data_IF_811938528321
#
_entry.id   IF_811938528321
#
_cell.length_a   1.000
_cell.length_b   1.000
_cell.length_c   1.000
_cell.angle_alpha   90.00
_cell.angle_beta   90.00
_cell.angle_gamma   90.00
#
_symmetry.space_group_name_H-M   'P 1'
#
loop_
_entity.id
_entity.type
_entity.pdbx_description
1 polymer ?
#
# COMPACT_ATOMS: atom_id res chain seq x y z
N UNK A 1 9.21 63.15 40.71
CA UNK A 1 9.04 61.57 40.48
C UNK A 1 9.20 60.88 39.30
N UNK A 2 9.83 60.66 38.61
CA UNK A 2 9.88 60.03 37.21
C UNK A 2 9.73 58.48 36.71
N UNK A 3 8.93 58.16 36.67
CA UNK A 3 8.29 56.71 36.00
C UNK A 3 10.00 56.16 34.92
N UNK A 4 10.63 55.69 34.71
CA UNK A 4 11.56 55.41 33.76
C UNK A 4 10.88 53.62 33.35
N UNK A 5 9.75 53.14 32.53
CA UNK A 5 9.98 52.07 32.06
C UNK A 5 10.23 52.05 30.64
N UNK A 6 11.81 51.70 30.68
CA UNK A 6 12.37 51.42 28.84
C UNK A 6 11.86 50.43 28.76
N UNK A 7 11.53 49.92 27.59
CA UNK A 7 11.02 48.90 26.92
C UNK A 7 12.51 48.13 26.79
N UNK A 8 12.67 46.73 26.57
CA UNK A 8 13.99 46.06 26.69
C UNK A 8 14.07 45.76 25.10
N UNK A 9 14.96 45.50 24.23
CA UNK A 9 14.74 45.20 22.83
C UNK A 9 14.23 43.61 22.40
N UNK A 10 13.34 43.53 21.81
CA UNK A 10 12.85 42.17 21.84
C UNK A 10 14.19 41.63 21.18
N UNK A 11 14.50 40.38 21.48
CA UNK A 11 15.96 39.60 20.70
C UNK A 11 14.68 39.26 19.56
N UNK A 12 15.51 39.00 18.47
CA UNK A 12 14.67 38.44 17.15
C UNK A 12 14.91 36.62 17.34
N UNK A 13 13.69 35.88 17.60
CA UNK A 13 13.28 34.69 17.52
C UNK A 13 13.59 34.82 15.94
N UNK A 14 15.17 33.79 15.81
CA UNK A 14 15.72 33.01 14.93
C UNK A 14 14.53 31.91 14.05
N UNK A 15 14.03 32.81 12.90
CA UNK A 15 13.16 31.52 12.13
C UNK A 15 13.78 30.13 12.26
N UNK A 16 13.57 29.41 13.25
CA UNK A 16 13.69 27.90 12.43
C UNK A 16 13.09 27.69 11.08
N UNK A 17 14.05 27.32 9.94
CA UNK A 17 13.88 27.36 8.98
C UNK A 17 12.95 25.90 8.96
N UNK A 18 12.00 25.63 8.68
CA UNK A 18 11.72 24.36 8.51
C UNK A 18 12.25 23.47 7.59
N UNK A 19 12.50 22.22 7.96
CA UNK A 19 13.22 21.14 7.47
C UNK A 19 12.71 20.61 5.83
N UNK A 20 13.49 20.71 5.29
CA UNK A 20 13.12 20.64 3.90
C UNK A 20 12.97 19.27 3.45
N UNK A 21 11.55 19.28 3.47
CA UNK A 21 11.48 17.43 3.45
C UNK A 21 11.98 17.26 1.73
N UNK A 22 12.41 15.88 2.20
CA UNK A 22 12.69 14.72 0.69
C UNK A 22 11.01 14.71 0.18
N UNK A 23 11.52 14.89 -1.04
CA UNK A 23 10.28 14.72 -2.33
C UNK A 23 10.68 13.66 -2.75
N UNK A 24 10.06 11.64 -2.73
CA UNK A 24 10.22 10.65 -3.86
C UNK A 24 10.53 11.44 -5.30
N UNK A 25 11.43 10.56 -5.26
CA UNK A 25 12.02 10.43 -7.16
C UNK A 25 11.50 9.16 -7.50
N UNK A 26 11.11 8.02 -6.66
CA UNK A 26 10.43 6.78 -7.24
C UNK A 26 8.81 6.51 -6.71
N UNK A 27 7.50 6.34 -7.42
CA UNK A 27 6.55 5.94 -6.29
C UNK A 27 6.89 4.75 -5.21
N UNK A 28 6.96 5.78 -4.74
CA UNK A 28 6.75 5.12 -3.06
C UNK A 28 5.57 4.72 -2.65
N UNK A 29 5.25 3.07 -2.12
CA UNK A 29 4.07 2.74 -1.75
C UNK A 29 3.98 2.21 -0.32
N UNK A 30 3.07 2.43 0.59
CA UNK A 30 2.87 2.05 1.78
C UNK A 30 1.74 1.82 2.20
N UNK A 31 2.50 0.08 2.84
CA UNK A 31 0.84 -0.33 4.12
C UNK A 31 0.49 0.49 5.05
N UNK A 32 -0.57 1.17 5.69
CA UNK A 32 -0.50 1.55 6.90
C UNK A 32 -1.47 0.58 7.59
N UNK A 33 -1.11 0.27 8.77
CA UNK A 33 -2.20 -0.48 10.01
C UNK A 33 -1.86 -0.34 11.01
N UNK A 34 -3.18 -0.48 11.98
CA UNK A 34 -2.61 -0.95 13.48
C UNK A 34 -2.60 -2.00 14.23
N UNK A 35 -2.01 -2.33 14.52
CA UNK A 35 -1.59 -4.00 15.34
C UNK A 35 -2.89 -4.72 15.94
N UNK A 36 -2.67 -6.16 15.47
CA UNK A 36 -3.83 -6.70 16.31
C UNK A 36 -4.30 -6.56 17.83
N UNK A 37 -5.53 -6.58 18.13
CA UNK A 37 -6.70 -6.45 18.78
C UNK A 37 -6.40 -4.62 19.27
N UNK A 38 -5.83 -3.21 18.70
CA UNK A 38 -5.40 -2.15 19.02
C UNK A 38 -6.56 -1.31 18.00
N UNK A 39 -7.38 -0.86 18.79
CA UNK A 39 -8.61 0.17 18.19
C UNK A 39 -8.27 1.75 18.13
N UNK A 40 -6.48 2.30 18.63
CA UNK A 40 -6.11 3.16 18.26
C UNK A 40 -5.79 3.67 17.41
N UNK A 41 -7.02 4.13 16.34
CA UNK A 41 -6.67 4.38 14.67
C UNK A 41 -5.80 5.87 14.72
N UNK A 42 -6.16 6.73 15.70
CA UNK A 42 -5.69 8.07 15.22
C UNK A 42 -4.78 8.48 14.31
N UNK A 43 -3.66 8.15 15.46
CA UNK A 43 -2.32 8.04 15.13
C UNK A 43 -2.19 7.74 13.88
N UNK A 44 -2.11 6.70 12.90
CA UNK A 44 -1.80 6.20 12.14
C UNK A 44 -2.76 6.90 10.90
N UNK A 45 -3.89 7.51 10.97
CA UNK A 45 -4.56 8.18 10.67
C UNK A 45 -3.91 9.76 9.82
N UNK A 46 -3.29 9.68 11.35
CA UNK A 46 -2.49 11.41 10.57
C UNK A 46 -1.81 10.80 10.29
N UNK A 47 -0.64 10.04 10.55
CA UNK A 47 0.40 9.68 9.58
C UNK A 47 0.68 8.92 8.47
N UNK A 48 -0.52 8.57 7.90
CA UNK A 48 -1.03 8.41 6.56
C UNK A 48 -1.35 9.55 5.60
N UNK A 49 -1.80 10.73 6.62
CA UNK A 49 -2.54 11.69 5.52
C UNK A 49 -1.48 12.30 5.60
N UNK A 50 0.27 12.37 6.46
CA UNK A 50 1.16 13.14 6.24
C UNK A 50 2.09 12.57 4.96
N UNK A 51 1.86 11.08 5.02
CA UNK A 51 2.57 10.54 3.84
C UNK A 51 1.94 10.62 2.64
N UNK A 52 0.66 10.51 2.26
CA UNK A 52 0.36 10.77 1.28
C UNK A 52 0.67 12.62 0.67
N UNK A 53 0.85 13.56 2.05
CA UNK A 53 0.96 14.47 1.46
C UNK A 53 2.17 15.00 0.66
N UNK A 54 3.25 14.22 1.18
CA UNK A 54 4.25 13.67 0.95
C UNK A 54 4.47 12.99 -0.52
N UNK A 55 3.45 12.82 -1.47
CA UNK A 55 3.44 12.10 -2.43
C UNK A 55 3.15 10.55 -2.55
N UNK A 56 3.45 10.00 -1.28
CA UNK A 56 3.25 8.59 -0.92
C UNK A 56 1.91 8.07 -1.48
N UNK A 57 2.18 6.93 -2.22
CA UNK A 57 0.81 6.16 -2.37
C UNK A 57 0.37 5.07 -1.38
N UNK A 58 -0.45 5.31 -0.41
CA UNK A 58 -0.86 4.70 0.60
C UNK A 58 -2.12 3.47 0.38
N UNK A 59 -1.93 2.67 0.96
CA UNK A 59 -3.19 1.06 1.28
C UNK A 59 -3.02 1.35 2.69
N UNK A 60 -3.96 1.86 3.24
CA UNK A 60 -4.48 1.77 4.59
C UNK A 60 -5.32 0.76 4.83
N UNK A 61 -5.18 -0.05 5.70
CA UNK A 61 -5.74 -1.08 6.06
C UNK A 61 -6.54 -0.84 7.60
N UNK A 62 -6.48 0.31 7.99
CA UNK A 62 -7.46 0.45 9.12
C UNK A 62 -6.95 -0.21 10.80
N UNK A 63 -7.59 -0.18 11.64
CA UNK A 63 -7.43 -0.81 12.79
C UNK A 63 -7.18 -2.35 12.90
N UNK A 64 -7.02 -2.94 14.00
CA UNK A 64 -6.99 -4.32 14.46
C UNK A 64 -6.86 -5.48 13.76
N UNK A 65 -5.35 -5.08 12.75
CA UNK A 65 -5.09 -5.73 11.55
C UNK A 65 -3.83 -7.15 12.18
N UNK A 66 -4.03 -8.36 11.80
CA UNK A 66 -3.21 -9.71 12.08
C UNK A 66 -2.21 -8.97 11.30
N UNK A 67 -0.95 -9.76 11.37
CA UNK A 67 0.49 -9.99 10.66
C UNK A 67 0.13 -10.60 9.53
N UNK A 68 -0.58 -11.26 9.22
CA UNK A 68 -0.92 -11.90 7.38
C UNK A 68 -2.04 -11.39 7.16
N UNK A 69 -2.84 -10.54 7.43
CA UNK A 69 -3.38 -9.32 6.58
C UNK A 69 -2.66 -8.31 6.18
N UNK A 70 -1.41 -8.03 7.04
CA UNK A 70 -0.60 -6.89 6.60
C UNK A 70 0.51 -7.40 5.80
N UNK A 71 1.22 -8.78 6.04
CA UNK A 71 2.02 -9.39 5.17
C UNK A 71 1.38 -9.70 3.32
N UNK A 72 0.20 -9.62 3.76
CA UNK A 72 -0.46 -10.31 2.11
C UNK A 72 -0.84 -9.15 1.38
N UNK A 73 -1.40 -7.72 2.52
CA UNK A 73 -1.08 -6.45 1.86
C UNK A 73 0.28 -6.07 0.80
N UNK A 74 1.15 -5.69 1.79
CA UNK A 74 2.39 -5.86 1.61
C UNK A 74 2.73 -6.34 0.32
N UNK A 75 2.83 -7.57 -0.11
CA UNK A 75 3.36 -8.64 -0.95
C UNK A 75 2.15 -8.28 -1.95
N UNK A 76 1.15 -8.20 -2.26
CA UNK A 76 0.39 -8.23 -3.26
C UNK A 76 0.59 -6.60 -3.90
N UNK A 77 1.08 -5.68 -2.87
CA UNK A 77 0.67 -4.45 -3.15
C UNK A 77 2.05 -3.82 -4.10
N UNK A 78 3.19 -4.70 -3.29
CA UNK A 78 4.77 -4.69 -3.89
C UNK A 78 5.18 -3.06 -3.50
N UNK A 79 5.09 -3.14 -1.98
CA UNK A 79 5.36 -1.92 -1.03
C UNK A 79 7.07 -2.33 -0.47
N UNK A 80 7.27 -0.56 -0.43
CA UNK A 80 8.57 -0.39 0.01
C UNK A 80 8.71 -0.33 1.14
N UNK A 81 7.34 0.31 2.20
CA UNK A 81 7.29 -0.03 3.74
C UNK A 81 5.87 0.10 4.27
N UNK A 82 6.25 -0.47 5.17
CA UNK A 82 4.99 -0.94 6.49
C UNK A 82 4.79 0.18 7.59
N UNK A 83 3.87 0.76 7.83
CA UNK A 83 3.91 1.18 9.34
C UNK A 83 2.39 1.05 9.62
N UNK A 84 3.07 0.66 11.33
CA UNK A 84 2.46 0.20 12.02
C UNK A 84 2.06 0.60 13.40
N UNK A 85 1.17 1.16 13.96
CA UNK A 85 0.87 1.58 15.31
C UNK A 85 0.67 0.54 16.37
N UNK A 86 1.09 0.91 17.44
CA UNK A 86 0.85 -0.94 17.94
C UNK A 86 0.65 0.50 19.70
N UNK A 87 -0.30 0.47 20.59
CA UNK A 87 -0.06 0.64 21.75
C UNK A 87 -0.79 -0.42 22.75
N UNK A 88 -0.30 -1.55 22.56
CA UNK A 88 -1.01 -2.67 23.35
C UNK A 88 0.38 -3.57 23.60
N UNK A 89 0.09 -4.39 24.84
CA UNK A 89 1.29 -5.28 24.91
C UNK A 89 1.91 -6.34 24.21
N UNK A 90 1.43 -6.69 23.17
CA UNK A 90 1.86 -7.56 22.12
C UNK A 90 3.01 -7.33 20.93
N UNK A 91 3.47 -5.95 21.20
CA UNK A 91 4.17 -5.48 20.48
C UNK A 91 5.75 -6.28 19.67
N UNK A 92 6.10 -6.73 20.93
CA UNK A 92 7.23 -7.11 20.75
C UNK A 92 7.44 -8.96 19.68
N UNK A 93 6.39 -9.18 19.97
CA UNK A 93 6.17 -10.42 19.08
C UNK A 93 5.41 -10.49 17.53
N UNK A 94 4.80 -9.03 17.70
CA UNK A 94 3.91 -8.89 16.42
C UNK A 94 5.28 -8.14 15.60
N UNK A 95 5.92 -7.35 15.54
CA UNK A 95 6.64 -6.85 15.04
C UNK A 95 7.64 -7.77 14.40
N UNK A 96 8.26 -8.92 15.35
CA UNK A 96 9.21 -10.21 14.85
C UNK A 96 8.51 -10.78 14.04
N UNK A 97 7.12 -11.34 14.22
CA UNK A 97 6.56 -12.02 13.32
C UNK A 97 6.23 -11.09 12.03
N UNK A 98 6.27 -10.59 12.29
CA UNK A 98 5.71 -9.54 10.88
C UNK A 98 7.21 -9.21 9.86
N UNK A 99 8.10 -9.35 10.44
CA UNK A 99 9.41 -9.57 10.00
C UNK A 99 10.06 -10.75 9.40
N UNK A 100 9.75 -12.06 10.27
CA UNK A 100 9.72 -13.46 9.91
C UNK A 100 8.61 -13.48 9.00
N UNK A 101 7.72 -12.89 9.13
CA UNK A 101 6.13 -13.35 7.65
C UNK A 101 6.69 -12.99 6.48
N UNK A 102 7.54 -11.69 6.19
CA UNK A 102 8.02 -10.56 5.16
C UNK A 102 8.77 -11.11 4.25
N UNK A 103 9.95 -11.84 5.23
CA UNK A 103 11.22 -12.46 4.26
C UNK A 103 10.53 -14.42 3.82
N UNK A 104 9.88 -14.52 4.88
CA UNK A 104 9.28 -16.23 4.05
C UNK A 104 8.16 -15.76 2.97
N UNK A 105 7.88 -14.83 2.61
CA UNK A 105 7.23 -14.27 1.40
C UNK A 105 7.76 -13.65 0.12
N UNK A 106 9.16 -14.12 0.50
CA UNK A 106 10.12 -12.78 -0.64
C UNK A 106 10.36 -11.67 -0.80
N UNK A 107 9.65 -10.75 0.33
CA UNK A 107 9.28 -9.35 0.58
C UNK A 107 10.26 -8.81 1.89
N UNK A 108 11.84 -9.68 2.17
CA UNK A 108 12.69 -8.52 2.67
C UNK A 108 12.98 -7.52 2.67
N UNK A 109 12.97 -6.82 1.27
CA UNK A 109 13.23 -5.66 1.31
C UNK A 109 11.99 -4.88 1.95
N UNK A 110 10.93 -5.06 2.37
CA UNK A 110 10.44 -4.38 2.72
C UNK A 110 10.94 -3.59 4.01
N UNK A 111 10.59 -2.43 4.22
CA UNK A 111 11.11 -1.76 5.42
C UNK A 111 9.81 -1.63 6.48
N UNK A 112 10.27 -2.05 8.01
CA UNK A 112 9.29 -1.90 8.81
C UNK A 112 9.33 -1.22 9.67
N UNK A 113 8.12 -0.34 9.74
CA UNK A 113 8.40 0.97 10.89
C UNK A 113 7.31 0.87 12.07
N UNK A 114 7.42 1.12 13.13
CA UNK A 114 6.76 1.59 14.02
C UNK A 114 6.69 2.70 15.00
N UNK A 115 5.20 2.53 15.82
CA UNK A 115 5.34 3.44 17.13
C UNK A 115 4.13 3.11 17.77
N UNK A 116 3.98 3.67 18.98
CA UNK A 116 2.95 3.34 20.21
C UNK A 116 3.34 4.06 21.46
N UNK A 117 3.51 4.98 21.43
CA UNK A 117 3.54 6.60 22.25
C UNK A 117 3.81 6.29 23.83
N UNK A 118 4.80 5.04 23.66
CA UNK A 118 5.66 5.31 24.77
C UNK A 118 5.35 3.78 25.58
N UNK A 119 4.47 3.41 24.86
CA UNK A 119 4.35 1.51 25.34
C UNK A 119 5.28 1.04 24.98
N UNK A 120 5.66 1.33 23.93
CA UNK A 120 7.34 0.54 23.73
C UNK A 120 7.90 1.17 24.15
N UNK A 121 8.79 0.49 24.86
CA UNK A 121 10.07 0.95 25.69
C UNK A 121 11.64 0.89 25.56
N UNK A 122 12.51 1.54 25.36
CA UNK A 122 13.54 2.34 24.72
C UNK A 122 14.47 0.51 24.25
N UNK A 123 14.70 -0.09 25.43
CA UNK A 123 15.28 -1.35 25.20
C UNK A 123 14.52 -2.73 24.35
N UNK A 124 12.91 -1.82 24.22
CA UNK A 124 12.55 -2.76 22.93
C UNK A 124 12.59 -2.31 21.89
N UNK A 125 12.79 -1.19 21.67
CA UNK A 125 12.96 -0.31 20.52
C UNK A 125 14.29 -1.10 19.97
N UNK A 126 15.57 -1.08 20.66
CA UNK A 126 16.85 -1.17 20.53
C UNK A 126 16.99 -3.03 19.85
N UNK A 127 15.82 -3.51 20.58
CA UNK A 127 16.01 -5.35 19.97
C UNK A 127 15.29 -5.34 18.82
N UNK A 128 14.10 -4.42 18.80
CA UNK A 128 13.10 -5.33 17.58
C UNK A 128 13.75 -4.15 16.56
N UNK A 129 14.56 -2.98 16.80
CA UNK A 129 15.82 -2.79 15.45
C UNK A 129 16.76 -3.14 15.25
N UNK A 130 17.34 -4.14 16.19
CA UNK A 130 18.77 -5.14 15.91
C UNK A 130 17.72 -6.39 15.15
N UNK A 131 16.72 -6.82 15.68
CA UNK A 131 15.71 -7.96 15.00
C UNK A 131 15.74 -7.69 13.58
N UNK A 132 14.96 -6.03 12.67
CA UNK A 132 14.93 -6.27 11.64
C UNK A 132 13.97 -5.13 11.34
N UNK A 133 13.16 -4.62 12.43
CA UNK A 133 12.61 -3.50 12.54
C UNK A 133 13.51 -2.23 11.76
N UNK A 134 12.74 -1.35 10.92
CA UNK A 134 14.23 -0.39 9.84
C UNK A 134 13.80 0.91 11.27
N UNK A 135 12.83 1.11 12.26
CA UNK A 135 12.56 1.80 13.22
C UNK A 135 11.32 1.95 13.81
N UNK A 136 11.38 2.24 15.47
CA UNK A 136 10.13 2.27 15.86
C UNK A 136 10.51 4.17 16.39
N UNK A 137 9.45 4.64 16.33
CA UNK A 137 9.73 6.12 16.96
C UNK A 137 8.83 6.09 18.32
N UNK A 138 9.92 6.74 19.19
CA UNK A 138 9.03 6.84 20.56
C UNK A 138 8.69 8.14 20.62
N UNK A 139 8.19 8.62 21.91
CA UNK A 139 7.36 10.03 21.98
C UNK A 139 8.52 11.35 21.68
N UNK A 140 9.86 10.62 22.67
CA UNK A 140 10.96 11.47 21.83
C UNK A 140 11.45 11.98 21.10
N UNK A 141 10.88 11.09 20.00
CA UNK A 141 11.59 11.51 18.15
C UNK A 141 10.11 12.48 18.20
N UNK A 142 9.06 12.52 18.33
CA UNK A 142 7.93 12.85 18.19
C UNK A 142 8.43 14.71 18.58
N UNK A 143 8.45 14.56 19.90
CA UNK A 143 9.03 15.69 20.66
C UNK A 143 10.25 16.68 19.59
N UNK A 144 10.93 15.93 19.21
CA UNK A 144 12.26 16.71 18.73
C UNK A 144 12.12 16.56 17.26
N UNK A 145 11.91 15.83 16.77
CA UNK A 145 12.01 15.73 14.87
C UNK A 145 10.45 16.51 14.39
N UNK A 146 9.14 16.37 15.30
CA UNK A 146 7.97 17.04 14.77
C UNK A 146 7.16 15.64 13.87
N UNK A 147 5.92 15.42 13.74
CA UNK A 147 5.46 14.75 13.06
C UNK A 147 6.04 14.82 11.01
N UNK A 148 6.37 15.80 10.77
CA UNK A 148 6.59 15.70 9.53
C UNK A 148 7.41 15.41 8.93
N UNK A 149 8.84 15.78 9.66
CA UNK A 149 10.26 15.45 9.33
C UNK A 149 10.24 13.72 9.95
N UNK A 150 9.64 12.72 11.12
CA UNK A 150 9.33 11.81 11.29
C UNK A 150 8.95 11.09 10.21
N UNK A 151 8.06 11.34 10.05
CA UNK A 151 7.25 10.88 7.93
C UNK A 151 8.62 11.03 7.00
N UNK A 152 9.14 12.02 7.00
CA UNK A 152 9.47 12.11 6.12
C UNK A 152 10.73 11.38 5.96
N UNK A 153 11.69 10.68 7.36
CA UNK A 153 12.36 9.74 7.62
C UNK A 153 11.79 8.06 7.38
N UNK A 154 10.88 7.68 6.77
CA UNK A 154 10.24 6.58 6.35
C UNK A 154 10.37 7.05 4.69
N UNK A 155 9.82 8.27 4.38
CA UNK A 155 9.87 7.97 2.94
C UNK A 155 11.18 8.33 2.21
N UNK A 156 12.05 9.13 2.87
CA UNK A 156 13.62 8.95 2.33
C UNK A 156 14.26 7.61 2.82
N UNK A 157 14.00 6.38 3.34
CA UNK A 157 14.55 5.07 3.54
C UNK A 157 13.77 4.68 2.43
N UNK A 158 12.42 4.69 1.90
CA UNK A 158 12.03 3.84 0.91
C UNK A 158 11.24 4.47 -0.41
N UNK A 159 12.09 5.36 -0.64
CA UNK A 159 12.64 6.01 -2.59
C UNK A 159 13.36 5.15 -2.98
N UNK A 160 13.38 4.02 -3.51
CA UNK A 160 13.94 2.98 -4.12
C UNK A 160 12.85 2.64 -5.29
N UNK A 161 13.79 2.45 -6.16
CA UNK A 161 12.79 1.49 -7.69
C UNK A 161 12.69 0.46 -7.82
N UNK A 162 11.61 -0.11 -7.26
CA UNK A 162 10.89 -1.12 -7.39
C UNK A 162 11.43 -2.43 -8.69
N UNK A 163 10.78 -1.47 -9.69
CA UNK A 163 11.50 -1.77 -11.01
C UNK A 163 13.34 -2.52 -11.37
N UNK A 164 14.08 -1.81 -10.63
CA UNK A 164 15.47 -2.77 -11.01
C UNK A 164 14.90 -4.03 -9.98
N UNK A 165 14.26 -4.76 -9.26
CA UNK A 165 14.25 -5.89 -9.05
C UNK A 165 12.68 -6.71 -9.75
N UNK A 166 12.92 -6.64 -11.12
CA UNK A 166 12.00 -7.60 -11.63
C UNK A 166 12.45 -8.71 -11.83
N UNK A 167 11.27 -9.80 -12.12
CA UNK A 167 11.93 -11.01 -11.86
C UNK A 167 12.66 -11.47 -13.46
N UNK A 168 13.68 -12.38 -13.27
CA UNK A 168 14.47 -12.48 -15.03
C UNK A 168 12.94 -13.26 -15.54
N UNK A 169 12.20 -14.13 -15.86
CA UNK A 169 11.48 -14.76 -16.38
C UNK A 169 9.99 -14.83 -15.43
N UNK A 170 9.24 -15.69 -16.36
CA UNK A 170 7.73 -15.50 -15.99
C UNK A 170 6.99 -17.06 -15.48
N UNK A 171 7.83 -17.60 -15.27
CA UNK A 171 7.57 -19.48 -14.87
C UNK A 171 6.94 -19.60 -13.26
N UNK A 172 7.34 -18.37 -11.87
CA UNK A 172 6.65 -18.05 -10.67
C UNK A 172 5.56 -17.58 -11.06
N UNK A 173 5.33 -16.42 -11.65
CA UNK A 173 3.79 -15.89 -11.69
C UNK A 173 2.89 -17.28 -12.43
N UNK A 174 3.44 -17.96 -13.87
CA UNK A 174 2.92 -18.72 -14.56
C UNK A 174 2.31 -19.91 -13.81
N UNK A 175 3.05 -20.03 -12.54
CA UNK A 175 2.62 -21.14 -11.42
C UNK A 175 1.43 -20.25 -10.62
N UNK A 176 1.71 -19.13 -10.58
CA UNK A 176 0.53 -18.61 -9.59
C UNK A 176 1.03 -18.05 -8.70
N UNK A 177 2.29 -17.70 -8.42
CA UNK A 177 2.71 -16.82 -7.62
C UNK A 177 2.89 -15.27 -7.29
N UNK A 178 1.72 -15.02 -6.41
CA UNK A 178 1.60 -13.82 -6.39
C UNK A 178 2.50 -12.90 -6.15
N UNK A 179 3.34 -12.94 -5.42
CA UNK A 179 4.84 -12.27 -4.69
C UNK A 179 5.40 -11.45 -6.55
N UNK A 180 5.66 -12.39 -7.52
CA UNK A 180 6.15 -12.64 -8.95
C UNK A 180 4.99 -11.65 -9.50
N UNK A 181 3.98 -11.96 -9.42
CA UNK A 181 2.65 -11.32 -9.62
C UNK A 181 2.57 -9.77 -10.22
N UNK A 182 2.71 -9.44 -8.52
CA UNK A 182 3.04 -7.89 -7.66
C UNK A 182 4.42 -7.25 -8.63
N UNK A 183 5.38 -7.84 -8.52
CA UNK A 183 6.75 -7.32 -9.24
C UNK A 183 6.26 -6.97 -10.61
N UNK A 184 5.70 -7.86 -11.47
CA UNK A 184 5.61 -7.95 -12.85
C UNK A 184 4.62 -6.47 -13.22
N UNK A 185 3.27 -6.45 -12.36
CA UNK A 185 2.97 -5.67 -12.33
C UNK A 185 3.86 -4.29 -11.98
N UNK A 186 4.45 -3.86 -11.03
CA UNK A 186 5.13 -2.61 -10.73
C UNK A 186 5.79 -2.49 -12.30
N UNK A 187 6.56 -3.06 -13.04
CA UNK A 187 7.35 -3.56 -13.67
C UNK A 187 6.51 -3.40 -15.01
N UNK A 188 5.20 -3.34 -15.31
CA UNK A 188 4.09 -2.54 -16.29
C UNK A 188 3.89 -1.04 -15.79
N UNK A 189 3.50 -1.16 -14.65
CA UNK A 189 3.24 0.42 -14.38
C UNK A 189 4.04 1.29 -14.45
N UNK A 190 5.93 1.23 -14.53
CA UNK A 190 6.80 1.60 -14.55
C UNK A 190 7.11 1.75 -16.28
N UNK A 191 6.36 1.06 -16.88
CA UNK A 191 7.01 0.91 -18.14
C UNK A 191 8.34 0.49 -18.66
N UNK A 192 8.30 -0.99 -17.35
CA UNK A 192 10.08 -1.34 -17.76
C UNK A 192 9.87 -2.74 -17.93
N UNK A 193 8.80 -3.15 -17.78
CA UNK A 193 8.70 -4.52 -18.14
C UNK A 193 9.38 -4.93 -19.64
N UNK A 194 10.10 -5.96 -20.08
CA UNK A 194 10.89 -6.18 -21.26
C UNK A 194 9.83 -6.86 -22.23
N UNK A 195 9.76 -6.27 -23.23
CA UNK A 195 8.88 -6.67 -24.57
C UNK A 195 8.65 -8.04 -24.75
N UNK A 196 9.27 -9.10 -24.62
CA UNK A 196 9.50 -10.21 -24.59
C UNK A 196 8.67 -10.60 -23.56
N UNK A 197 8.98 -10.66 -22.05
CA UNK A 197 7.78 -10.55 -21.16
C UNK A 197 6.51 -10.41 -21.32
N UNK A 198 6.41 -9.12 -21.46
CA UNK A 198 4.92 -8.69 -21.77
C UNK A 198 4.36 -9.02 -23.60
N UNK A 199 5.05 -10.04 -24.40
CA UNK A 199 4.50 -10.57 -25.65
C UNK A 199 4.29 -12.12 -25.02
N UNK A 200 5.27 -12.69 -24.47
CA UNK A 200 4.76 -14.12 -23.49
C UNK A 200 3.20 -13.97 -22.24
N UNK A 201 3.20 -12.72 -21.51
CA UNK A 201 2.09 -12.35 -20.81
C UNK A 201 0.72 -12.55 -21.59
N UNK A 202 1.21 -11.78 -22.95
CA UNK A 202 -0.07 -12.15 -23.69
C UNK A 202 -0.73 -13.22 -24.41
N UNK A 203 0.12 -13.59 -24.74
CA UNK A 203 0.20 -15.09 -25.29
C UNK A 203 0.19 -15.90 -24.16
N UNK A 204 -0.16 -16.37 -23.23
CA UNK A 204 -0.15 -16.62 -22.35
C UNK A 204 -1.71 -16.74 -21.32
N UNK A 205 -2.33 -15.18 -21.70
CA UNK A 205 -3.46 -14.62 -21.65
C UNK A 205 -4.35 -15.12 -22.57
N UNK A 206 -4.13 -15.23 -23.66
CA UNK A 206 -4.89 -15.56 -24.73
C UNK A 206 -5.02 -16.64 -25.08
N UNK A 207 -4.43 -17.79 -24.39
CA UNK A 207 -5.02 -19.56 -24.36
C UNK A 207 -6.03 -19.77 -22.83
N UNK A 208 -6.22 -18.62 -21.92
CA UNK A 208 -7.10 -18.89 -21.15
C UNK A 208 -8.47 -18.10 -21.70
N UNK A 209 -9.63 -18.55 -21.50
CA UNK A 209 -11.26 -17.99 -21.63
C UNK A 209 -11.30 -17.86 -20.19
N UNK A 210 -10.71 -16.15 -19.14
CA UNK A 210 -11.01 -15.75 -18.16
C UNK A 210 -11.80 -14.62 -18.39
N UNK A 211 -13.44 -14.60 -18.02
CA UNK A 211 -14.16 -13.78 -17.83
C UNK A 211 -12.93 -11.80 -17.04
N UNK A 212 -13.16 -10.92 -17.97
CA UNK A 212 -13.31 -9.57 -17.04
C UNK A 212 -14.62 -8.82 -16.82
N UNK A 213 -14.56 -8.32 -15.35
CA UNK A 213 -15.91 -7.37 -14.82
C UNK A 213 -15.19 -6.19 -14.60
N UNK A 214 -15.81 -5.15 -15.58
CA UNK A 214 -15.52 -4.07 -15.07
C UNK A 214 -16.76 -3.36 -14.31
N UNK A 215 -16.17 -3.06 -13.20
CA UNK A 215 -17.03 -2.19 -12.43
C UNK A 215 -17.05 -0.65 -12.13
N UNK A 216 -17.94 0.46 -12.83
CA UNK A 216 -17.67 1.67 -13.12
C UNK A 216 -18.84 2.49 -11.93
N UNK A 217 -18.63 3.34 -11.70
CA UNK A 217 -20.10 4.48 -11.53
C UNK A 217 -19.45 5.54 -10.99
N UNK A 218 -20.57 6.74 -10.27
CA UNK A 218 -20.17 7.58 -9.85
C UNK A 218 -19.89 7.72 -8.44
N UNK A 219 -18.86 8.61 -7.74
CA UNK A 219 -18.54 8.41 -6.12
C UNK A 219 -20.29 7.96 -5.43
N UNK A 220 -19.69 7.30 -4.26
CA UNK A 220 -20.65 6.79 -3.22
C UNK A 220 -21.47 5.70 -3.80
N UNK A 221 -22.01 5.58 -5.27
CA UNK A 221 -22.48 4.61 -5.79
C UNK A 221 -22.78 3.27 -5.75
N UNK A 222 -21.74 2.71 -4.19
CA UNK A 222 -21.62 1.74 -3.49
C UNK A 222 -20.68 0.29 -4.86
N UNK A 223 -20.14 0.91 -5.44
CA UNK A 223 -18.63 0.15 -6.61
C UNK A 223 -18.25 -0.92 -5.47
N UNK A 224 -17.47 -0.55 -4.31
CA UNK A 224 -16.46 -1.31 -3.62
C UNK A 224 -17.23 -2.00 -2.78
N UNK A 225 -18.52 -1.86 -2.49
CA UNK A 225 -19.65 -2.22 -1.37
C UNK A 225 -19.76 -3.55 -2.61
N UNK A 226 -20.24 -3.22 -3.76
CA UNK A 226 -20.54 -4.85 -4.84
C UNK A 226 -19.71 -5.61 -5.56
N UNK A 227 -18.48 -4.88 -5.27
CA UNK A 227 -16.95 -5.91 -5.81
C UNK A 227 -16.82 -6.95 -4.45
N UNK A 228 -16.89 -6.37 -3.06
CA UNK A 228 -16.82 -7.22 -2.00
C UNK A 228 -17.76 -8.07 -1.84
N UNK A 229 -18.97 -7.99 -2.02
CA UNK A 229 -20.25 -8.90 -1.94
C UNK A 229 -20.51 -9.90 -3.22
N UNK A 230 -19.96 -9.56 -4.16
CA UNK A 230 -19.95 -10.64 -5.45
C UNK A 230 -18.88 -11.72 -5.06
N UNK A 231 -17.62 -10.63 -4.69
CA UNK A 231 -15.93 -12.03 -4.18
C UNK A 231 -16.97 -12.70 -3.05
N UNK A 232 -17.65 -12.42 -2.17
CA UNK A 232 -17.80 -13.42 -0.71
C UNK A 232 -18.74 -14.59 -1.35
N UNK A 233 -19.54 -13.75 -2.69
CA UNK A 233 -20.61 -15.04 -3.27
C UNK A 233 -19.98 -15.78 -4.09
N UNK A 234 -18.56 -14.97 -5.41
CA UNK A 234 -17.97 -16.29 -5.45
C UNK A 234 -17.54 -17.45 -4.56
N UNK A 235 -17.05 -16.88 -3.71
CA UNK A 235 -15.99 -17.65 -3.07
C UNK A 235 -17.23 -18.98 -2.03
N UNK A 236 -18.54 -18.54 -1.66
CA UNK A 236 -19.30 -19.51 -1.22
C UNK A 236 -19.65 -20.24 -1.86
N UNK A 237 -20.60 -19.88 -3.53
CA UNK A 237 -21.10 -20.61 -4.10
C UNK A 237 -19.77 -21.55 -4.97
N UNK A 238 -18.46 -21.45 -4.62
CA UNK A 238 -17.76 -21.97 -5.48
C UNK A 238 -16.56 -22.91 -4.37
N UNK A 239 -17.25 -22.81 -2.97
CA UNK A 239 -16.72 -23.15 -1.88
C UNK A 239 -15.06 -22.77 -1.74
N UNK A 240 -14.55 -21.46 -2.00
CA UNK A 240 -13.13 -21.10 -1.91
C UNK A 240 -12.58 -21.66 -3.13
N UNK A 241 -13.20 -22.03 -4.16
CA UNK A 241 -12.31 -22.97 -5.47
C UNK A 241 -11.77 -22.12 -6.47
N UNK A 242 -12.35 -21.15 -6.14
CA UNK A 242 -12.05 -19.97 -7.70
C UNK A 242 -10.29 -18.96 -6.99
N UNK A 243 -9.97 -18.76 -8.17
CA UNK A 243 -8.91 -17.75 -8.27
C UNK A 243 -9.13 -16.48 -8.60
N UNK A 244 -9.76 -15.66 -7.89
CA UNK A 244 -10.06 -14.13 -8.33
C UNK A 244 -9.03 -12.86 -7.93
N UNK A 245 -8.87 -12.22 -9.64
CA UNK A 245 -8.15 -10.96 -9.02
C UNK A 245 -9.00 -9.90 -9.60
N UNK A 246 -8.60 -8.72 -8.29
CA UNK A 246 -9.41 -7.63 -8.13
C UNK A 246 -8.28 -6.54 -8.93
N UNK A 247 -8.52 -5.85 -9.42
CA UNK A 247 -7.42 -4.59 -9.83
C UNK A 247 -8.67 -3.19 -9.61
N UNK A 248 -8.28 -2.38 -8.60
CA UNK A 248 -8.70 -1.27 -8.14
C UNK A 248 -7.93 -0.17 -8.36
N UNK A 249 -8.95 0.50 -9.15
CA UNK A 249 -8.03 1.98 -9.78
C UNK A 249 -8.30 3.19 -8.69
N UNK A 250 -7.58 3.76 -8.11
CA UNK A 250 -7.65 4.65 -7.54
C UNK A 250 -7.25 6.08 -7.88
N UNK A 251 -8.04 7.40 -7.74
CA UNK A 251 -7.39 8.99 -8.22
C UNK A 251 -6.28 9.19 -6.94
N UNK A 252 -4.91 9.92 -7.87
CA UNK A 252 -3.90 10.48 -7.37
C UNK A 252 -4.63 11.96 -7.33
N UNK A 253 -3.99 12.27 -5.75
CA UNK A 253 -4.47 14.15 -5.91
C UNK A 253 -3.57 15.29 -6.65
N UNK A 254 -4.37 15.60 -6.87
CA UNK A 254 -3.61 16.84 -7.75
C UNK A 254 -2.83 17.50 -7.30
N UNK A 255 -2.86 18.16 -5.79
CA UNK A 255 -1.78 18.31 -4.93
C UNK A 255 -1.08 17.08 -4.07
N UNK A 256 0.41 17.20 -4.87
CA UNK A 256 1.14 16.69 -3.91
C UNK A 256 1.61 15.09 -4.59
N UNK A 257 0.89 14.82 -5.32
CA UNK A 257 1.15 13.41 -6.04
C UNK A 257 0.71 12.16 -5.46
N UNK A 258 0.78 12.42 -4.04
CA UNK A 258 0.34 10.74 -2.85
C UNK A 258 -1.22 10.52 -3.51
N UNK A 259 -1.40 9.03 -3.23
CA UNK A 259 -2.67 8.52 -3.18
C UNK A 259 -3.15 7.67 -1.99
N UNK A 260 -4.58 7.52 -1.84
CA UNK A 260 -5.17 6.85 -0.79
C UNK A 260 -5.77 5.57 -1.76
N UNK A 261 -4.88 4.50 -1.45
CA UNK A 261 -5.16 3.40 -2.45
C UNK A 261 -6.56 2.66 -1.15
N UNK A 262 -7.77 3.37 -1.32
CA UNK A 262 -8.22 3.13 0.07
C UNK A 262 -9.51 1.85 -0.22
N UNK A 263 -9.12 1.23 -1.46
CA UNK A 263 -10.31 0.63 -1.72
C UNK A 263 -10.45 -1.19 -0.84
N UNK A 264 -8.90 -1.15 -0.91
CA UNK A 264 -8.66 -2.20 -0.17
C UNK A 264 -8.76 -2.59 1.60
N UNK A 265 -9.08 -1.02 2.11
CA UNK A 265 -9.85 -1.33 3.59
C UNK A 265 -11.42 -1.79 3.73
N UNK A 266 -12.18 -1.64 2.61
CA UNK A 266 -13.30 -2.23 2.49
C UNK A 266 -14.07 -3.25 2.19
N UNK A 267 -12.56 -4.21 1.69
CA UNK A 267 -13.03 -5.56 1.34
C UNK A 267 -12.65 -6.60 2.40
N UNK A 268 -13.89 -7.46 2.73
CA UNK A 268 -13.96 -7.89 3.81
C UNK A 268 -13.54 -9.47 3.68
N UNK A 269 -13.90 -9.51 1.73
CA UNK A 269 -14.26 -10.91 1.15
C UNK A 269 -12.64 -11.24 0.97
N UNK A 270 -10.96 -10.49 1.53
CA UNK A 270 -10.03 -10.69 0.47
C UNK A 270 -9.16 -11.95 1.88
N UNK A 271 -9.93 -12.11 2.73
CA UNK A 271 -9.59 -13.08 3.94
C UNK A 271 -8.82 -14.59 3.63
N UNK A 272 -7.44 -14.89 3.97
CA UNK A 272 -7.13 -16.28 3.15
C UNK A 272 -7.89 -16.93 3.70
N UNK A 273 -7.81 -17.68 2.48
CA UNK A 273 -9.10 -19.30 2.39
C UNK A 273 -8.02 -20.55 2.60
N UNK A 274 -7.77 -21.02 3.42
CA UNK A 274 -7.47 -22.86 3.57
C UNK A 274 -8.36 -23.88 2.07
N UNK A 275 -8.67 -23.13 1.67
CA UNK A 275 -9.75 -24.25 0.73
C UNK A 275 -9.07 -24.16 -0.95
N UNK A 276 -8.05 -23.41 -0.93
CA UNK A 276 -7.22 -23.69 -2.20
C UNK A 276 -7.83 -22.00 -3.47
N UNK A 277 -8.50 -21.35 -3.47
CA UNK A 277 -9.09 -20.22 -3.73
C UNK A 277 -8.70 -19.42 -3.44
N UNK A 278 -8.03 -18.36 -3.80
CA UNK A 278 -7.08 -17.38 -3.75
C UNK A 278 -8.01 -15.87 -4.06
N UNK A 279 -7.99 -14.95 -3.07
CA UNK A 279 -7.88 -13.49 -3.70
C UNK A 279 -6.97 -12.92 -3.98
N UNK A 280 -6.41 -12.41 -4.87
CA UNK A 280 -5.48 -11.63 -5.57
C UNK A 280 -6.15 -9.83 -5.08
N UNK A 281 -5.50 -9.19 -4.91
CA UNK A 281 -5.71 -7.68 -4.88
C UNK A 281 -4.68 -6.95 -4.78
N UNK A 282 -4.56 -5.65 -5.99
CA UNK A 282 -3.69 -4.55 -6.46
C UNK A 282 -4.87 -3.58 -6.64
N UNK A 283 -3.88 -2.56 -6.11
CA UNK A 283 -4.65 -1.36 -5.53
C UNK A 283 -3.56 -0.65 -6.86
N UNK A 284 -4.14 0.55 -8.06
CA UNK A 284 -3.23 1.26 -8.72
C UNK A 284 -3.51 2.59 -8.89
N UNK A 285 -2.68 3.42 -9.01
CA UNK A 285 -3.38 5.18 -8.65
C UNK A 285 -2.74 5.87 -10.58
N UNK A 286 -3.80 6.56 -10.46
CA UNK A 286 -4.00 6.93 -11.79
C UNK A 286 -3.33 8.20 -11.69
N UNK A 287 -2.08 8.05 -10.99
CA UNK A 287 -0.85 8.98 -11.22
C UNK A 287 -1.31 10.43 -12.40
N UNK A 288 -0.50 10.34 -13.67
CA UNK A 288 -0.90 11.52 -14.21
C UNK A 288 -2.05 11.21 -15.71
N UNK A 289 -2.37 9.67 -15.07
CA UNK A 289 -3.89 9.34 -16.27
C UNK A 289 -5.07 10.10 -15.56
N UNK A 290 -6.35 10.17 -16.21
CA UNK A 290 -7.69 11.11 -15.86
C UNK A 290 -8.41 9.72 -15.34
N UNK A 291 -8.42 8.66 -15.88
CA UNK A 291 -9.25 7.23 -15.47
C UNK A 291 -8.55 6.54 -15.14
N UNK A 292 -7.86 5.48 -16.25
CA UNK A 292 -7.50 4.65 -16.46
C UNK A 292 -5.70 4.52 -16.33
N UNK A 293 -4.99 3.63 -15.90
CA UNK A 293 -3.48 4.37 -15.98
C UNK A 293 -3.11 3.41 -17.07
N UNK A 294 -2.17 3.92 -17.85
CA UNK A 294 -1.23 3.18 -18.75
C UNK A 294 -1.09 1.46 -18.47
N UNK A 295 -1.55 0.60 -19.48
CA UNK A 295 -0.91 -0.48 -19.57
C UNK A 295 -1.67 -1.57 -18.64
N UNK A 296 -2.62 -1.40 -18.39
CA UNK A 296 -3.75 -1.99 -17.69
C UNK A 296 -4.78 -3.33 -18.27
N UNK A 297 -4.21 -2.96 -19.54
CA UNK A 297 -4.76 -4.54 -20.59
C UNK A 297 -3.41 -5.29 -20.22
N UNK A 298 -2.74 -5.19 -19.94
CA UNK A 298 -1.10 -5.81 -20.20
C UNK A 298 -1.26 -6.33 -17.87
N UNK A 299 -1.80 -5.73 -17.31
CA UNK A 299 -1.85 -5.87 -16.17
C UNK A 299 -3.31 -6.95 -16.15
N UNK A 300 -4.41 -6.80 -16.58
CA UNK A 300 -5.36 -7.76 -16.67
C UNK A 300 -4.62 -9.00 -17.29
N UNK A 301 -3.89 -9.29 -18.41
CA UNK A 301 -3.45 -9.96 -18.80
C UNK A 301 -2.21 -11.08 -17.88
N UNK A 302 -1.30 -10.34 -17.07
CA UNK A 302 -0.58 -10.87 -16.09
C UNK A 302 -1.63 -11.90 -15.43
N UNK A 303 -2.76 -11.19 -14.80
CA UNK A 303 -3.54 -11.84 -13.95
C UNK A 303 -4.02 -13.08 -14.34
N UNK A 304 -4.41 -13.04 -15.74
CA UNK A 304 -5.24 -14.14 -16.12
C UNK A 304 -4.24 -14.83 -16.46
N UNK A 305 -2.92 -14.88 -16.68
CA UNK A 305 -1.51 -15.61 -17.16
C UNK A 305 -0.87 -16.46 -15.64
N UNK A 306 -1.44 -15.80 -14.58
CA UNK A 306 -0.83 -16.42 -13.25
C UNK A 306 -1.71 -16.90 -12.38
N UNK A 307 -3.07 -17.13 -13.35
CA UNK A 307 -4.51 -18.03 -13.10
C UNK A 307 -5.77 -17.89 -12.39
N UNK A 308 -5.58 -16.70 -12.71
CA UNK A 308 -7.28 -15.88 -12.19
C UNK A 308 -8.02 -17.07 -13.03
N UNK A 309 -9.20 -17.14 -12.39
CA UNK A 309 -10.44 -17.50 -12.64
C UNK A 309 -11.47 -16.58 -13.32
N UNK A 310 -11.74 -15.36 -12.76
CA UNK A 310 -12.22 -14.45 -12.63
C UNK A 310 -11.30 -12.71 -12.52
N UNK A 311 -11.13 -12.04 -13.59
CA UNK A 311 -11.06 -10.78 -13.13
C UNK A 311 -11.69 -9.76 -13.11
N UNK A 312 -11.64 -8.92 -11.85
CA UNK A 312 -12.28 -7.68 -11.76
C UNK A 312 -11.42 -6.29 -11.42
N UNK A 313 -12.15 -5.72 -12.24
CA UNK A 313 -11.62 -4.40 -12.60
C UNK A 313 -12.46 -3.22 -12.08
N UNK A 314 -12.14 -2.54 -10.67
CA UNK A 314 -12.94 -1.28 -10.50
C UNK A 314 -12.15 -0.11 -10.61
N UNK A 315 -12.98 1.04 -11.55
CA UNK A 315 -12.23 2.03 -12.06
C UNK A 315 -12.52 3.43 -10.55
N UNK A 316 -11.70 4.23 -11.06
CA UNK A 316 -11.94 5.68 -10.03
C UNK A 316 -13.55 6.42 -10.32
N UNK A 317 -14.41 7.04 -9.39
CA UNK A 317 -15.36 7.57 -9.54
C UNK A 317 -15.05 8.48 -10.85
N UNK A 318 -16.05 8.11 -11.65
CA UNK A 318 -16.39 9.28 -13.04
C UNK A 318 -17.29 10.01 -12.65
N UNK A 319 -17.40 11.12 -13.22
CA UNK A 319 -17.91 12.26 -13.05
C UNK A 319 -18.75 12.00 -14.66
N UNK A 320 -20.13 12.46 -14.39
CA UNK A 320 -21.26 11.81 -15.92
C UNK A 320 -20.67 12.80 -17.15
N UNK A 321 -19.95 11.54 -17.72
CA UNK A 321 -19.55 12.10 -19.07
C UNK A 321 -18.31 11.14 -19.52
N UNK A 322 -17.20 10.67 -18.40
CA UNK A 322 -16.39 9.42 -18.96
C UNK A 322 -16.62 8.20 -18.89
N UNK A 323 -16.95 7.90 -20.98
CA UNK A 323 -17.50 6.59 -20.93
C UNK A 323 -16.00 5.42 -21.11
N UNK A 324 -15.01 6.08 -21.00
CA UNK A 324 -13.39 4.99 -21.68
C UNK A 324 -13.09 4.05 -21.04
N UNK A 325 -14.42 3.72 -20.18
CA UNK A 325 -13.64 2.55 -19.56
C UNK A 325 -14.94 1.00 -20.25
N UNK A 326 -15.78 1.37 -21.06
CA UNK A 326 -16.25 0.44 -21.42
C UNK A 326 -15.43 -0.16 -22.77
N UNK A 327 -13.99 -0.03 -22.66
CA UNK A 327 -13.25 -0.38 -24.57
C UNK A 327 -11.61 -1.15 -23.55
N UNK A 328 -12.17 -1.46 -22.57
CA UNK A 328 -11.37 -2.15 -21.86
C UNK A 328 -12.20 -3.46 -21.21
#
# INVERSE_FOLDING_TARGET
MSDPRTPTPDTPVEATTAPTLHRPVHPVRFVTAASLFDGHDASINIMRRILQSQGVEVIHLGHNRSVDEVVDAAVQEDVQGVAVSSYQGGHNEYFRYLVDRLRARGAGHVQVFGGGCGVIIPSEIAALQAYGVARIFSPQDGQALGLPAMVNELVAACDVDLADHLPADLDALLSGDHTTLARVITGIEAGRLPEHQLAELRAAAARRRVPVLGITGTGGSGKSSLTDELIRRFRLDHEDKLSIAVIAVDPTRRRGGGALLGDRIRMNALDPSDRGGAVYFRSLATRTATTVPPGIDDIVAATKAAGADLVIVETPAIDQGDAAVVDH
#
